data_IF_678574118567
#
_entry.id   IF_678574118567
#
_cell.length_a   1.000
_cell.length_b   1.000
_cell.length_c   1.000
_cell.angle_alpha   90.00
_cell.angle_beta   90.00
_cell.angle_gamma   90.00
#
_symmetry.space_group_name_H-M   'P 1'
#
loop_
_entity.id
_entity.type
_entity.pdbx_description
1 polymer ?
#
# COMPACT_ATOMS: atom_id res chain seq x y z
N UNK A 1 26.39 -23.22 13.63
CA UNK A 1 25.40 -23.87 13.23
C UNK A 1 24.40 -23.27 12.51
N UNK A 2 24.60 -21.86 12.73
CA UNK A 2 23.63 -21.16 12.12
C UNK A 2 23.80 -21.00 10.53
N UNK A 3 25.17 -21.13 9.95
CA UNK A 3 25.13 -20.87 8.59
C UNK A 3 24.71 -21.90 7.43
N UNK A 4 24.14 -22.61 7.53
CA UNK A 4 23.82 -24.01 7.26
C UNK A 4 22.57 -23.59 6.61
N UNK A 5 21.07 -23.30 7.39
CA UNK A 5 20.08 -22.99 7.75
C UNK A 5 19.90 -21.71 6.81
N UNK A 6 20.80 -20.69 6.86
CA UNK A 6 20.62 -19.65 6.03
C UNK A 6 20.84 -19.72 4.72
N UNK A 7 21.97 -21.04 4.20
CA UNK A 7 22.14 -21.24 2.51
C UNK A 7 21.24 -21.72 2.53
N UNK A 8 20.15 -22.48 2.87
CA UNK A 8 19.30 -23.20 2.27
C UNK A 8 17.68 -22.15 1.95
N UNK A 9 17.61 -21.16 3.12
CA UNK A 9 16.78 -19.94 3.19
C UNK A 9 16.49 -18.77 2.41
N UNK A 10 18.24 -18.47 2.24
CA UNK A 10 18.39 -17.65 0.82
C UNK A 10 17.94 -18.09 -0.65
N UNK A 11 18.57 -19.90 -1.11
CA UNK A 11 18.16 -20.46 -2.21
C UNK A 11 16.93 -20.43 -2.17
N UNK A 12 16.16 -20.69 -1.61
CA UNK A 12 14.48 -21.00 -1.39
C UNK A 12 13.83 -19.49 -1.81
N UNK A 13 14.11 -18.45 -1.03
CA UNK A 13 13.30 -16.94 -1.17
C UNK A 13 14.28 -16.18 -2.80
N UNK A 14 15.12 -16.97 -3.54
CA UNK A 14 15.95 -16.62 -4.98
C UNK A 14 14.97 -17.00 -5.42
N UNK A 15 14.48 -18.57 -5.29
CA UNK A 15 13.31 -19.81 -6.26
C UNK A 15 12.03 -18.68 -6.36
N UNK A 16 11.51 -18.35 -4.95
CA UNK A 16 10.09 -17.74 -5.02
C UNK A 16 10.15 -16.40 -5.39
N UNK A 17 11.15 -15.66 -5.47
CA UNK A 17 11.12 -14.14 -5.54
C UNK A 17 11.24 -14.43 -7.66
N UNK A 18 11.94 -15.45 -7.79
CA UNK A 18 11.90 -15.56 -9.78
C UNK A 18 10.75 -16.02 -10.44
N UNK A 19 9.44 -16.55 -9.49
CA UNK A 19 8.20 -16.25 -10.08
C UNK A 19 7.73 -15.29 -11.01
N UNK A 20 8.28 -13.95 -10.09
CA UNK A 20 8.04 -12.55 -10.39
C UNK A 20 6.50 -12.17 -10.73
N UNK A 21 6.21 -11.50 -11.66
CA UNK A 21 4.89 -10.92 -11.13
C UNK A 21 4.85 -9.32 -10.52
N UNK A 22 3.87 -8.59 -11.19
CA UNK A 22 3.72 -7.16 -10.61
C UNK A 22 3.25 -7.05 -9.13
N UNK A 23 3.71 -5.77 -8.38
CA UNK A 23 2.83 -5.21 -7.49
C UNK A 23 1.20 -5.36 -7.16
N UNK A 24 1.16 -5.70 -6.53
CA UNK A 24 -0.37 -6.38 -6.76
C UNK A 24 -1.23 -5.30 -4.89
N UNK A 25 -1.38 -3.99 -5.84
CA UNK A 25 -1.99 -3.06 -4.40
C UNK A 25 -3.54 -3.69 -4.47
N UNK A 26 -4.38 -4.13 -5.56
CA UNK A 26 -5.82 -4.02 -5.97
C UNK A 26 -5.49 -5.31 -6.98
N UNK A 27 -6.76 -5.96 -7.13
CA UNK A 27 -7.18 -6.82 -8.42
C UNK A 27 -8.37 -6.69 -8.42
N UNK A 28 -9.15 -6.50 -10.19
CA UNK A 28 -7.80 -6.68 -11.10
C UNK A 28 -6.81 -5.38 -11.21
N UNK A 29 -6.11 -5.47 -11.44
CA UNK A 29 -4.76 -3.94 -11.30
C UNK A 29 -5.30 -2.85 -12.53
N UNK A 30 -4.47 -1.78 -12.05
CA UNK A 30 -4.71 -0.86 -12.47
C UNK A 30 -4.59 -0.75 -14.05
N UNK A 31 -3.56 -1.81 -14.39
CA UNK A 31 -3.65 -1.92 -16.34
C UNK A 31 -4.54 -2.81 -16.99
N UNK A 32 -5.80 -3.25 -16.06
CA UNK A 32 -6.67 -4.03 -16.49
C UNK A 32 -7.84 -2.53 -16.91
N UNK A 33 -7.53 -1.57 -16.48
CA UNK A 33 -8.44 -0.68 -16.25
C UNK A 33 -8.94 -0.01 -18.23
N UNK A 34 -10.24 -0.22 -18.40
CA UNK A 34 -10.88 0.50 -19.61
C UNK A 34 -11.80 1.73 -19.48
N UNK A 35 -12.49 2.22 -20.28
CA UNK A 35 -13.07 3.47 -20.67
C UNK A 35 -14.34 3.06 -19.47
N UNK A 36 -14.06 4.08 -18.58
CA UNK A 36 -15.21 3.62 -17.43
C UNK A 36 -15.21 5.13 -16.78
N UNK A 37 -17.25 5.45 -17.21
CA UNK A 37 -18.15 6.62 -16.54
C UNK A 37 -18.83 6.54 -15.60
N UNK A 38 -18.84 8.34 -15.62
CA UNK A 38 -19.55 8.55 -14.01
C UNK A 38 -20.67 7.36 -14.04
N UNK A 39 -21.69 7.59 -14.98
CA UNK A 39 -23.07 6.42 -15.06
C UNK A 39 -22.82 4.98 -14.02
N UNK A 40 -21.78 3.85 -14.43
CA UNK A 40 -21.42 2.98 -13.70
C UNK A 40 -20.77 3.33 -12.83
N UNK A 41 -20.16 4.28 -12.33
CA UNK A 41 -19.78 4.79 -11.14
C UNK A 41 -20.57 5.04 -10.12
N UNK A 42 -21.38 5.57 -10.33
CA UNK A 42 -22.80 5.99 -9.64
C UNK A 42 -23.62 4.99 -9.68
N UNK A 43 -23.85 4.01 -10.38
CA UNK A 43 -24.43 2.93 -10.44
C UNK A 43 -23.81 1.98 -9.29
N UNK A 44 -22.86 1.50 -9.34
CA UNK A 44 -21.86 0.95 -8.35
C UNK A 44 -21.90 1.53 -6.92
N UNK A 45 -22.16 2.51 -6.59
CA UNK A 45 -22.65 3.47 -5.31
C UNK A 45 -23.53 2.73 -5.13
N UNK A 46 -24.89 3.31 -5.59
CA UNK A 46 -25.83 2.88 -5.39
C UNK A 46 -26.37 1.67 -5.06
N UNK A 47 -25.84 0.98 -5.55
CA UNK A 47 -26.00 -0.59 -5.50
C UNK A 47 -25.31 -1.34 -4.49
N UNK A 48 -24.24 -0.67 -3.85
CA UNK A 48 -23.28 -0.44 -2.63
C UNK A 48 -24.39 -0.37 -1.67
N UNK A 49 -24.76 0.92 -1.59
CA UNK A 49 -25.97 1.62 -0.95
C UNK A 49 -27.43 0.71 -0.10
N UNK A 50 -27.49 -0.28 -0.93
CA UNK A 50 -28.66 -1.32 -0.89
C UNK A 50 -28.34 -2.65 -0.34
N UNK A 51 -26.90 -2.98 0.09
CA UNK A 51 -26.40 -3.45 0.96
C UNK A 51 -27.07 -3.60 2.27
N UNK A 52 -27.53 -5.09 3.04
CA UNK A 52 -27.93 -4.70 4.64
C UNK A 52 -27.26 -3.89 5.40
N UNK A 53 -25.74 -4.63 5.39
CA UNK A 53 -24.93 -4.27 6.01
C UNK A 53 -23.72 -3.25 4.97
N UNK A 54 -23.61 -2.41 4.75
CA UNK A 54 -22.78 -1.85 3.77
C UNK A 54 -21.79 -1.26 4.25
N UNK A 55 -20.26 -2.15 3.38
CA UNK A 55 -19.14 -1.37 3.79
C UNK A 55 -18.49 0.10 3.94
N UNK A 56 -17.75 -0.07 5.08
CA UNK A 56 -17.50 1.41 5.78
C UNK A 56 -16.56 2.12 4.51
N UNK A 57 -16.48 3.59 4.70
CA UNK A 57 -15.76 4.43 4.02
C UNK A 57 -14.23 4.26 3.91
N UNK A 58 -13.23 3.89 2.87
CA UNK A 58 -11.73 4.84 3.42
C UNK A 58 -11.87 5.68 2.49
N UNK A 59 -11.55 7.11 2.10
CA UNK A 59 -11.14 8.15 1.44
C UNK A 59 -9.68 8.45 1.46
N UNK A 60 -9.48 8.77 -0.05
CA UNK A 60 -8.04 9.02 -0.08
C UNK A 60 -7.76 10.52 -1.19
N UNK A 61 -7.22 11.17 -0.82
CA UNK A 61 -6.79 12.29 -1.23
C UNK A 61 -5.14 12.23 -2.13
N UNK A 62 -5.69 12.72 -3.31
CA UNK A 62 -4.16 12.23 -4.14
C UNK A 62 -4.19 13.89 -4.81
N UNK A 63 -2.88 13.87 -5.16
CA UNK A 63 -2.39 15.02 -5.49
C UNK A 63 -1.45 14.83 -7.59
N UNK A 64 -1.20 15.95 -8.32
CA UNK A 64 -0.53 15.77 -9.47
C UNK A 64 0.56 14.81 -9.29
N UNK A 65 0.99 14.32 -10.46
CA UNK A 65 2.72 13.43 -10.00
C UNK A 65 3.52 13.96 -9.74
N UNK A 66 3.87 15.57 -10.23
CA UNK A 66 4.88 16.01 -9.92
C UNK A 66 4.89 16.91 -8.93
N UNK A 67 4.32 16.82 -7.49
CA UNK A 67 4.08 17.12 -6.42
C UNK A 67 3.97 16.38 -5.74
N UNK A 68 3.82 14.82 -5.73
CA UNK A 68 4.01 13.67 -5.13
C UNK A 68 5.61 13.47 -4.58
N UNK A 69 5.95 12.72 -3.49
CA UNK A 69 6.91 12.19 -3.12
C UNK A 69 6.92 11.02 -3.32
N UNK A 70 8.25 10.26 -3.83
CA UNK A 70 8.78 9.10 -4.07
C UNK A 70 9.24 8.26 -3.14
N UNK A 71 9.34 6.83 -2.37
CA UNK A 71 9.76 6.17 -1.73
C UNK A 71 10.83 6.01 -2.14
N UNK A 72 11.42 5.41 -3.34
CA UNK A 72 12.07 5.30 -4.79
C UNK A 72 12.96 6.04 -4.75
N UNK A 73 12.83 7.07 -4.98
CA UNK A 73 14.02 8.10 -5.98
C UNK A 73 13.49 9.51 -4.89
N UNK A 74 14.71 9.48 -3.74
CA UNK A 74 14.85 10.27 -2.88
C UNK A 74 15.15 12.11 -3.44
N UNK A 75 15.78 12.19 -4.20
CA UNK A 75 16.42 13.05 -5.41
C UNK A 75 15.05 14.32 -6.31
N UNK A 76 14.33 12.92 -6.08
CA UNK A 76 12.52 13.82 -6.88
C UNK A 76 12.02 14.69 -5.82
N UNK A 77 12.76 15.58 -5.78
CA UNK A 77 12.10 17.17 -4.89
C UNK A 77 10.74 17.26 -5.61
N UNK A 78 9.25 17.11 -5.00
CA UNK A 78 8.38 17.79 -5.46
C UNK A 78 8.56 19.39 -5.63
N UNK A 79 7.73 19.58 -6.85
CA UNK A 79 8.54 21.18 -7.45
C UNK A 79 7.67 22.03 -6.05
N UNK A 80 8.00 23.46 -5.55
CA UNK A 80 7.71 23.90 -4.90
C UNK A 80 6.58 24.47 -4.82
N UNK A 81 5.71 24.47 -3.81
CA UNK A 81 4.13 24.94 -3.56
C UNK A 81 4.19 26.27 -3.99
N UNK A 82 3.00 26.28 -5.16
CA UNK A 82 2.63 27.57 -5.83
C UNK A 82 0.87 27.81 -4.93
N UNK A 83 0.80 28.65 -3.97
CA UNK A 83 0.10 28.58 -2.87
C UNK A 83 -0.93 28.98 -3.68
N UNK A 84 -1.32 29.36 -5.01
CA UNK A 84 -2.70 29.75 -5.80
C UNK A 84 -3.05 28.56 -6.26
N UNK A 85 -2.01 28.00 -6.65
CA UNK A 85 -2.84 26.66 -7.36
C UNK A 85 -2.79 25.53 -6.61
N UNK A 86 -2.53 25.29 -5.23
CA UNK A 86 -2.92 24.68 -4.33
C UNK A 86 -4.14 24.80 -4.02
N UNK A 87 -4.47 26.42 -3.70
CA UNK A 87 -5.54 26.65 -3.52
C UNK A 87 -6.81 25.85 -4.45
N UNK A 88 -6.71 26.33 -5.83
CA UNK A 88 -7.65 26.03 -6.82
C UNK A 88 -7.78 24.75 -7.14
N UNK A 89 -6.59 23.63 -6.59
CA UNK A 89 -6.84 22.51 -6.73
C UNK A 89 -7.69 22.08 -5.46
N UNK A 90 -7.57 22.37 -4.37
CA UNK A 90 -7.62 22.28 -3.14
C UNK A 90 -9.91 22.81 -2.87
N UNK A 91 -9.55 24.10 -3.89
CA UNK A 91 -11.33 24.23 -4.22
C UNK A 91 -12.10 23.19 -4.84
N UNK A 92 -11.64 22.33 -5.91
CA UNK A 92 -11.67 21.22 -7.11
C UNK A 92 -11.98 20.41 -6.34
N UNK A 93 -11.49 19.78 -5.25
CA UNK A 93 -11.54 18.89 -4.09
C UNK A 93 -12.57 18.43 -3.21
N UNK A 94 -12.51 20.18 -3.14
CA UNK A 94 -14.16 20.16 -2.03
C UNK A 94 -15.09 19.94 -3.11
N UNK A 95 -15.32 20.78 -4.15
CA UNK A 95 -15.95 20.25 -4.92
C UNK A 95 -16.43 18.66 -5.60
N UNK A 96 -14.97 18.43 -5.52
CA UNK A 96 -15.54 16.86 -5.98
C UNK A 96 -16.00 16.11 -4.74
N UNK A 97 -15.56 16.24 -3.80
CA UNK A 97 -16.04 15.24 -2.09
C UNK A 97 -17.24 15.62 -2.32
N UNK A 98 -18.03 17.24 -2.78
CA UNK A 98 -19.59 17.49 -2.50
C UNK A 98 -20.30 16.57 -3.69
N UNK A 99 -19.85 16.24 -4.98
CA UNK A 99 -20.12 16.05 -6.20
C UNK A 99 -20.60 14.13 -5.81
N UNK A 100 -19.25 13.51 -5.38
CA UNK A 100 -18.80 12.34 -4.62
C UNK A 100 -20.20 11.86 -3.49
N UNK A 101 -19.75 12.54 -2.77
CA UNK A 101 -20.33 12.46 -1.48
C UNK A 101 -21.94 12.49 -1.39
N UNK A 102 -22.39 13.09 -1.85
CA UNK A 102 -24.27 13.01 -2.04
C UNK A 102 -24.49 12.07 -2.74
N UNK A 103 -23.58 10.79 -2.96
CA UNK A 103 -24.07 9.57 -3.82
C UNK A 103 -24.48 8.40 -2.43
N UNK A 104 -23.22 8.75 -1.70
CA UNK A 104 -23.43 7.52 -0.26
C UNK A 104 -24.74 7.77 0.84
N UNK A 105 -25.05 6.74 1.49
CA UNK A 105 -25.84 7.05 2.24
C UNK A 105 -25.53 7.42 3.62
N UNK A 106 -26.29 7.57 4.52
CA UNK A 106 -25.77 8.46 5.92
C UNK A 106 -25.48 7.38 6.86
N UNK A 107 -25.70 6.17 6.25
CA UNK A 107 -24.76 5.35 7.19
C UNK A 107 -23.62 4.48 7.18
N UNK A 108 -23.35 5.23 5.57
CA UNK A 108 -21.29 5.12 5.48
C UNK A 108 -20.53 5.93 6.34
N UNK A 109 -20.09 4.88 7.41
CA UNK A 109 -19.24 5.83 8.18
C UNK A 109 -17.79 5.94 7.40
N UNK A 110 -17.22 7.31 7.96
CA UNK A 110 -15.84 7.27 7.12
C UNK A 110 -15.01 6.53 8.06
N UNK A 111 -13.85 6.22 8.28
CA UNK A 111 -13.49 5.10 9.30
C UNK A 111 -12.00 5.48 8.70
N UNK A 112 -11.37 5.93 8.01
CA UNK A 112 -10.18 6.00 7.25
C UNK A 112 -10.10 7.25 6.39
N UNK A 113 -8.78 8.23 6.75
CA UNK A 113 -8.67 9.45 5.29
C UNK A 113 -7.31 8.89 5.31
N UNK A 114 -6.78 8.74 3.94
CA UNK A 114 -5.35 9.06 3.60
C UNK A 114 -5.07 9.94 2.76
N UNK A 115 -4.06 10.83 3.31
CA UNK A 115 -3.47 11.71 2.10
C UNK A 115 -2.38 11.17 1.15
N UNK A 116 -1.79 11.41 0.22
CA UNK A 116 -0.87 11.29 -0.69
C UNK A 116 0.34 11.13 -0.41
N UNK A 117 1.32 11.08 -0.24
CA UNK A 117 2.87 11.27 -0.22
C UNK A 117 3.11 12.74 -0.89
N UNK A 118 3.56 13.72 -0.22
CA UNK A 118 3.47 15.05 -0.91
C UNK A 118 2.66 16.38 -0.56
N UNK A 119 1.62 15.83 -0.39
CA UNK A 119 0.59 16.56 -0.06
C UNK A 119 0.45 17.89 1.45
N UNK A 120 1.38 17.13 2.03
CA UNK A 120 1.88 18.37 3.22
C UNK A 120 2.74 19.21 2.99
N UNK A 121 3.38 19.23 1.51
CA UNK A 121 4.15 19.73 1.07
C UNK A 121 3.53 21.20 -0.06
N UNK A 122 2.89 20.49 -0.64
CA UNK A 122 1.74 21.01 -1.18
C UNK A 122 0.73 22.03 -1.07
N UNK A 123 -0.17 21.83 0.09
CA UNK A 123 -1.50 21.97 0.91
C UNK A 123 -0.62 22.79 2.41
N UNK A 124 -0.98 23.63 2.47
CA UNK A 124 -0.72 24.22 4.32
C UNK A 124 -2.39 23.35 5.41
N UNK A 125 -1.47 23.19 6.42
CA UNK A 125 -2.62 22.68 7.63
C UNK A 125 -4.28 23.41 7.49
N UNK A 126 -4.07 24.59 7.01
CA UNK A 126 -5.16 25.32 7.26
C UNK A 126 -6.16 24.73 5.97
N UNK A 127 -5.90 24.87 4.93
CA UNK A 127 -5.88 23.99 3.21
C UNK A 127 -6.40 22.93 3.81
N UNK A 128 -5.63 22.25 4.34
CA UNK A 128 -6.17 20.25 4.64
C UNK A 128 -7.48 20.33 5.80
N UNK A 129 -7.31 21.35 6.96
CA UNK A 129 -8.66 21.66 7.78
C UNK A 129 -9.64 22.09 7.02
N UNK A 130 -9.67 23.10 6.09
CA UNK A 130 -11.04 22.95 5.40
C UNK A 130 -11.39 21.86 4.05
N UNK A 131 -10.24 21.04 4.21
CA UNK A 131 -10.98 19.62 2.92
C UNK A 131 -11.36 18.80 3.64
N UNK A 132 -11.16 18.32 4.85
CA UNK A 132 -11.83 17.78 5.97
C UNK A 132 -12.94 18.28 7.01
N UNK A 133 -12.96 19.73 6.82
CA UNK A 133 -14.15 20.18 7.34
C UNK A 133 -15.52 20.07 5.96
N UNK A 134 -14.74 20.31 4.82
CA UNK A 134 -16.02 19.54 3.57
C UNK A 134 -16.28 18.01 3.82
N UNK A 135 -15.43 17.04 3.87
CA UNK A 135 -15.54 15.95 3.91
C UNK A 135 -16.95 15.43 5.03
N UNK A 136 -16.90 15.89 5.92
CA UNK A 136 -17.59 16.18 7.33
C UNK A 136 -19.04 16.49 7.06
N UNK A 137 -19.18 17.54 6.22
CA UNK A 137 -20.44 18.36 5.51
C UNK A 137 -21.11 17.01 4.44
N UNK A 138 -20.60 16.34 3.68
CA UNK A 138 -20.60 15.40 2.56
C UNK A 138 -20.80 13.60 3.14
N UNK A 139 -20.35 13.87 4.13
CA UNK A 139 -20.17 12.34 4.32
C UNK A 139 -20.27 12.20 5.86
N UNK A 140 -20.79 10.92 6.30
CA UNK A 140 -21.30 10.21 7.63
C UNK A 140 -19.51 10.24 8.56
N UNK A 141 -19.01 11.45 9.40
CA UNK A 141 -18.03 11.19 9.77
C UNK A 141 -18.14 11.59 11.25
N UNK A 142 -18.40 10.60 12.35
CA UNK A 142 -18.65 11.06 13.96
C UNK A 142 -17.23 11.73 14.17
N UNK A 143 -17.26 12.81 15.00
CA UNK A 143 -15.68 13.57 15.70
C UNK A 143 -16.00 12.90 17.19
N UNK A 144 -16.31 12.07 17.42
CA UNK A 144 -16.32 10.97 18.68
C UNK A 144 -15.85 9.83 18.00
N UNK A 145 -15.95 9.52 16.73
CA UNK A 145 -15.32 8.19 16.61
C UNK A 145 -13.75 8.43 15.74
N UNK A 146 -13.02 7.12 16.18
CA UNK A 146 -11.83 7.36 16.34
C UNK A 146 -11.25 7.08 14.96
N UNK A 147 -11.39 7.97 13.87
CA UNK A 147 -11.25 8.14 12.39
C UNK A 147 -9.53 7.73 12.05
N UNK A 148 -8.92 6.34 11.02
CA UNK A 148 -7.73 6.54 10.84
C UNK A 148 -7.40 7.82 9.90
N UNK A 149 -6.65 8.74 10.43
CA UNK A 149 -6.34 10.12 10.18
C UNK A 149 -4.81 9.67 9.40
N UNK A 150 -4.21 9.71 8.26
CA UNK A 150 -3.12 9.41 7.83
C UNK A 150 -2.41 9.98 6.58
N UNK A 151 -1.09 10.39 6.69
CA UNK A 151 -0.37 10.91 5.99
C UNK A 151 1.28 10.49 6.16
N UNK A 152 2.01 11.30 5.13
CA UNK A 152 3.40 10.59 4.46
C UNK A 152 4.26 11.69 4.68
N UNK A 153 5.44 11.69 5.34
CA UNK A 153 6.00 13.10 6.13
C UNK A 153 6.95 12.45 5.26
N UNK A 154 8.05 13.50 4.68
CA UNK A 154 9.81 13.24 4.31
C UNK A 154 10.14 13.90 5.31
N UNK A 155 11.77 13.66 5.71
CA UNK A 155 12.17 14.39 6.49
C UNK A 155 12.86 15.52 6.38
N UNK A 156 12.79 16.23 5.37
CA UNK A 156 12.81 18.02 5.25
C UNK A 156 11.47 18.53 6.10
N UNK A 157 10.16 17.74 5.94
CA UNK A 157 8.94 18.25 6.53
C UNK A 157 9.32 18.25 8.05
N UNK A 158 9.84 17.08 8.84
CA UNK A 158 10.35 16.59 10.19
C UNK A 158 10.64 18.20 10.97
N UNK A 159 11.69 18.70 9.88
CA UNK A 159 12.35 19.66 10.04
C UNK A 159 11.65 21.57 10.24
N UNK A 160 10.96 21.35 9.47
CA UNK A 160 10.13 22.87 9.14
C UNK A 160 8.85 22.79 9.23
N UNK A 161 7.94 21.93 9.12
CA UNK A 161 6.63 21.76 9.38
C UNK A 161 6.03 21.70 10.99
N UNK A 162 5.14 22.86 11.12
CA UNK A 162 4.28 22.80 12.02
C UNK A 162 3.68 21.08 12.63
N UNK A 163 4.51 20.16 13.29
CA UNK A 163 4.00 19.02 13.16
C UNK A 163 3.16 18.87 14.23
N UNK A 164 3.01 19.81 15.46
CA UNK A 164 1.86 19.85 16.16
C UNK A 164 0.22 20.09 15.78
N UNK A 165 0.58 20.97 14.76
CA UNK A 165 -0.75 21.24 14.23
C UNK A 165 -1.09 20.21 13.28
N UNK A 166 -0.37 19.82 12.45
CA UNK A 166 -0.80 18.73 12.12
C UNK A 166 -1.41 17.16 12.66
N UNK A 167 -1.09 16.87 14.22
CA UNK A 167 -1.42 16.29 14.98
C UNK A 167 -3.01 16.64 15.65
N UNK A 168 -3.12 18.13 16.06
CA UNK A 168 -3.70 19.08 16.35
C UNK A 168 -5.23 18.79 15.20
N UNK A 169 -5.25 18.68 14.05
CA UNK A 169 -6.09 18.30 12.87
C UNK A 169 -6.54 17.17 13.13
N UNK A 170 -5.87 15.91 13.94
CA UNK A 170 -6.74 15.01 14.14
C UNK A 170 -5.63 13.85 13.51
N UNK A 171 -4.71 13.94 12.60
CA UNK A 171 -3.57 12.98 11.66
C UNK A 171 -3.04 12.15 13.04
N UNK A 172 -2.99 10.70 12.93
CA UNK A 172 -2.90 9.91 14.37
C UNK A 172 -2.20 8.51 13.87
N UNK A 173 -1.69 8.84 12.58
CA UNK A 173 -0.85 7.79 11.89
C UNK A 173 0.14 8.74 10.59
N UNK A 174 1.27 7.80 10.68
CA UNK A 174 2.19 8.68 10.20
C UNK A 174 3.20 7.84 9.41
N UNK A 175 3.42 8.00 7.73
CA UNK A 175 4.82 7.09 7.35
C UNK A 175 5.79 8.34 7.10
N UNK A 176 6.98 7.92 7.80
CA UNK A 176 8.16 8.68 7.21
C UNK A 176 9.05 7.75 6.32
N UNK A 177 9.29 8.58 5.06
CA UNK A 177 9.74 8.03 4.08
C UNK A 177 11.25 8.66 4.43
N UNK A 178 12.42 7.26 4.50
CA UNK A 178 14.01 7.40 4.74
C UNK A 178 14.91 7.88 4.11
N UNK A 179 14.11 7.33 2.32
CA UNK A 179 15.09 7.01 1.22
C UNK A 179 16.21 8.04 1.17
N UNK A 180 16.28 9.53 1.87
CA UNK A 180 17.56 10.23 1.70
C UNK A 180 18.41 9.83 2.81
N UNK A 181 17.65 8.96 3.41
CA UNK A 181 19.39 8.97 4.61
C UNK A 181 20.02 7.54 4.12
N UNK A 182 19.30 6.66 2.77
CA UNK A 182 19.92 5.65 2.05
C UNK A 182 20.99 5.63 1.59
N UNK A 183 21.32 6.99 0.83
CA UNK A 183 22.23 6.86 -0.09
C UNK A 183 23.71 6.53 0.25
N UNK A 184 24.33 6.49 -0.95
CA UNK A 184 25.98 6.02 -0.97
C UNK A 184 26.97 6.92 -0.16
N UNK A 185 27.33 5.99 0.68
CA UNK A 185 28.35 7.12 1.13
C UNK A 185 27.73 7.54 2.87
N UNK A 186 26.56 7.31 3.30
CA UNK A 186 25.72 7.52 4.46
C UNK A 186 26.80 7.13 5.55
N UNK A 187 27.25 7.97 6.33
CA UNK A 187 28.31 7.76 8.01
C UNK A 187 26.99 6.42 8.45
N UNK A 188 27.06 5.67 9.13
CA UNK A 188 26.21 4.96 10.01
C UNK A 188 25.53 5.23 11.53
N UNK A 189 26.58 6.17 11.84
CA UNK A 189 26.27 7.16 13.35
C UNK A 189 25.59 8.42 12.74
N UNK A 190 25.64 8.43 11.93
CA UNK A 190 24.72 9.80 11.03
C UNK A 190 23.27 9.50 10.90
N UNK A 191 23.28 7.87 10.40
CA UNK A 191 22.10 7.67 9.80
C UNK A 191 21.30 7.40 11.00
N UNK A 192 21.70 6.54 12.64
CA UNK A 192 21.54 6.65 13.35
C UNK A 192 20.67 7.49 13.91
N UNK A 193 21.79 8.13 14.10
CA UNK A 193 21.15 9.92 15.20
C UNK A 193 19.84 10.83 14.09
N UNK A 194 20.05 10.58 13.08
CA UNK A 194 18.85 11.19 11.79
C UNK A 194 17.71 10.40 12.10
N UNK A 195 17.96 8.80 12.24
CA UNK A 195 16.37 8.35 12.06
C UNK A 195 16.10 8.06 13.68
N UNK A 196 16.79 8.42 14.96
CA UNK A 196 16.11 8.35 16.20
C UNK A 196 15.75 10.07 16.24
N UNK A 197 16.49 10.87 15.67
CA UNK A 197 15.79 12.35 15.92
C UNK A 197 14.48 12.11 15.22
N UNK A 198 14.06 11.63 13.81
CA UNK A 198 12.90 12.14 13.06
C UNK A 198 11.64 11.48 13.63
N UNK A 199 11.84 9.90 14.74
CA UNK A 199 10.70 9.27 15.31
C UNK A 199 10.90 10.38 16.47
N UNK A 200 11.50 10.46 17.13
CA UNK A 200 11.44 11.34 18.55
C UNK A 200 10.44 12.58 17.71
N UNK A 201 11.01 13.34 16.95
CA UNK A 201 10.41 14.69 16.54
C UNK A 201 8.78 14.47 15.99
N UNK A 202 8.92 12.79 15.91
CA UNK A 202 7.07 12.86 15.35
C UNK A 202 6.51 12.39 16.73
N UNK A 203 7.18 11.44 17.62
CA UNK A 203 5.79 11.65 18.60
C UNK A 203 6.02 12.45 19.35
N UNK A 204 6.99 13.58 19.86
CA UNK A 204 6.53 14.98 20.65
C UNK A 204 5.20 15.27 19.97
N UNK A 205 5.24 15.75 18.59
CA UNK A 205 4.06 16.38 18.33
C UNK A 205 2.97 15.46 18.19
N UNK A 206 2.79 14.36 18.88
CA UNK A 206 1.53 13.71 19.28
C UNK A 206 1.33 12.58 18.29
N UNK A 207 2.58 12.27 17.25
CA UNK A 207 2.00 10.81 16.54
C UNK A 207 2.04 9.66 17.33
N UNK A 208 0.72 8.86 17.38
CA UNK A 208 1.00 7.59 18.24
C UNK A 208 1.45 6.22 17.11
N UNK A 209 1.04 6.43 16.10
CA UNK A 209 1.12 5.16 14.64
C UNK A 209 1.95 5.76 13.71
N UNK A 210 3.37 5.74 14.20
CA UNK A 210 4.74 5.55 12.95
C UNK A 210 4.98 4.68 11.84
N UNK A 211 4.97 4.67 10.72
CA UNK A 211 5.11 3.92 10.03
C UNK A 211 6.94 4.33 9.26
N UNK A 212 7.53 3.40 9.60
CA UNK A 212 9.24 4.21 8.87
C UNK A 212 9.79 2.99 7.51
N UNK A 213 9.29 3.62 6.41
CA UNK A 213 9.38 3.40 5.38
C UNK A 213 11.16 2.77 4.71
N UNK A 214 12.17 1.81 5.17
CA UNK A 214 13.19 1.49 4.50
C UNK A 214 13.29 0.92 3.22
N UNK A 215 14.15 2.13 2.45
CA UNK A 215 14.29 1.41 1.09
C UNK A 215 15.48 0.60 1.09
N UNK A 216 15.36 -0.78 0.04
CA UNK A 216 16.86 -1.69 -0.42
C UNK A 216 16.80 -1.64 -1.60
N UNK A 217 17.69 -1.88 -2.61
CA UNK A 217 17.95 -2.43 -3.78
C UNK A 217 18.50 -0.59 -4.24
N UNK A 218 18.60 0.41 -3.93
CA UNK A 218 18.89 1.74 -4.18
C UNK A 218 20.42 1.70 -4.85
N UNK A 219 20.66 2.06 -6.07
CA UNK A 219 21.50 2.71 -6.32
C UNK A 219 22.80 3.13 -5.74
N UNK A 220 24.09 2.36 -5.89
CA UNK A 220 25.38 2.39 -4.95
C UNK A 220 24.93 1.60 -3.47
N UNK A 221 23.69 1.39 -2.88
CA UNK A 221 23.58 1.15 -1.55
C UNK A 221 24.26 -0.61 -1.59
N UNK A 222 24.98 -0.98 -0.17
CA UNK A 222 26.00 -1.47 -0.10
C UNK A 222 25.24 -2.01 0.87
N UNK A 223 25.43 -3.83 1.30
CA UNK A 223 24.81 -4.55 2.52
C UNK A 223 24.79 -3.95 3.42
N UNK A 224 26.05 -3.67 4.05
CA UNK A 224 26.64 -2.55 5.40
C UNK A 224 26.07 -1.51 5.74
N UNK A 225 25.94 -0.32 4.47
CA UNK A 225 24.85 0.23 4.57
C UNK A 225 23.54 0.21 4.78
N UNK A 226 22.79 -1.12 4.60
CA UNK A 226 21.44 -1.12 4.31
C UNK A 226 21.41 -1.82 6.07
N UNK A 227 21.70 -2.60 6.37
CA UNK A 227 22.15 -3.42 7.51
C UNK A 227 22.29 -2.22 9.07
N UNK A 228 22.83 -1.04 8.80
CA UNK A 228 23.16 -0.43 9.72
C UNK A 228 21.89 0.70 9.56
N UNK A 229 21.55 0.73 8.57
CA UNK A 229 19.69 1.61 8.20
C UNK A 229 19.05 1.03 8.99
N UNK A 230 18.94 -0.30 8.87
CA UNK A 230 17.56 -1.63 9.43
C UNK A 230 17.92 -1.49 10.88
N UNK A 231 19.45 -1.55 11.36
CA UNK A 231 19.40 -1.41 12.83
C UNK A 231 19.36 -0.29 13.74
N UNK A 232 19.38 0.77 13.04
CA UNK A 232 19.01 2.13 13.64
C UNK A 232 17.65 2.29 13.33
N UNK A 233 16.54 2.19 12.80
CA UNK A 233 15.30 1.83 12.22
C UNK A 233 14.53 1.17 13.52
N UNK A 234 15.04 0.05 13.60
CA UNK A 234 14.78 -1.14 15.00
C UNK A 234 15.44 -0.40 16.43
N UNK A 235 16.07 0.23 16.65
CA UNK A 235 17.21 0.68 17.73
C UNK A 235 15.46 1.96 18.16
N UNK A 236 14.90 2.75 16.51
CA UNK A 236 14.37 3.85 17.10
C UNK A 236 12.94 2.86 17.36
N UNK A 237 12.96 2.09 17.53
CA UNK A 237 11.48 1.42 17.56
C UNK A 237 10.07 1.81 16.91
N UNK A 238 9.99 2.79 15.90
CA UNK A 238 8.76 2.82 15.46
C UNK A 238 7.69 1.99 15.55
N UNK A 239 6.12 2.10 15.15
CA UNK A 239 5.25 0.80 15.57
C UNK A 239 5.33 0.43 14.30
N UNK A 240 5.72 0.52 13.22
CA UNK A 240 5.84 -0.30 12.17
C UNK A 240 6.70 -0.22 11.35
N UNK A 241 7.28 -0.67 10.37
CA UNK A 241 8.29 -0.93 9.57
C UNK A 241 8.35 -1.22 8.37
N UNK A 242 8.34 -0.80 6.91
CA UNK A 242 8.56 -1.16 5.83
C UNK A 242 9.57 -1.30 5.16
N UNK A 243 9.65 -3.07 4.44
CA UNK A 243 10.77 -3.09 3.85
C UNK A 243 10.74 -2.75 2.72
N UNK A 244 10.69 -1.98 1.48
CA UNK A 244 10.60 -1.22 0.75
C UNK A 244 11.44 -1.48 -0.83
N UNK A 245 11.26 -2.72 -1.92
CA UNK A 245 12.61 -2.88 -2.86
C UNK A 245 11.97 -1.62 -3.61
N UNK A 246 13.62 -0.74 -4.13
CA UNK A 246 13.41 -0.06 -4.65
C UNK A 246 14.57 -0.03 -5.88
N UNK A 247 14.36 -0.67 -7.09
CA UNK A 247 15.49 -1.39 -7.84
C UNK A 247 16.16 -0.05 -8.84
N UNK A 248 17.31 -0.12 -9.12
CA UNK A 248 18.24 1.15 -9.81
C UNK A 248 17.32 1.38 -11.03
N UNK A 249 17.62 2.31 -11.14
CA UNK A 249 16.34 2.92 -12.69
C UNK A 249 17.39 2.97 -14.11
N UNK A 250 18.86 2.91 -13.60
CA UNK A 250 19.89 3.03 -14.20
C UNK A 250 19.97 1.83 -14.98
N UNK A 251 19.48 0.48 -14.61
CA UNK A 251 19.32 -0.94 -14.74
C UNK A 251 18.00 -1.50 -14.58
N UNK A 252 16.56 -1.10 -15.11
CA UNK A 252 15.33 -1.87 -15.20
C UNK A 252 15.63 -2.66 -15.11
N UNK A 253 16.47 -3.56 -15.96
CA UNK A 253 16.62 -5.17 -16.23
C UNK A 253 17.41 -5.87 -14.69
N UNK A 254 17.77 -4.65 -14.31
CA UNK A 254 19.08 -4.83 -12.68
C UNK A 254 17.90 -5.60 -11.45
N UNK A 255 16.79 -5.53 -11.41
CA UNK A 255 15.65 -6.34 -10.58
C UNK A 255 14.91 -7.66 -11.62
N UNK A 256 15.51 -7.95 -12.58
CA UNK A 256 14.68 -9.30 -13.32
C UNK A 256 16.52 -9.93 -13.55
N UNK A 257 17.79 -9.38 -13.37
CA UNK A 257 18.51 -10.30 -13.71
C UNK A 257 19.08 -11.15 -12.19
N UNK A 258 19.49 -12.19 -12.91
CA UNK A 258 19.72 -13.21 -11.68
C UNK A 258 21.36 -12.42 -10.64
N UNK A 259 21.59 -11.82 -10.43
CA UNK A 259 22.72 -10.65 -9.78
C UNK A 259 21.42 -9.82 -9.17
N UNK A 260 20.83 -9.17 -9.32
CA UNK A 260 19.70 -8.33 -8.63
C UNK A 260 18.71 -9.07 -7.81
N UNK A 261 18.59 -10.21 -8.58
CA UNK A 261 17.42 -10.91 -7.71
C UNK A 261 17.92 -11.26 -6.39
N UNK A 262 19.52 -12.13 -6.73
CA UNK A 262 20.40 -12.47 -5.65
C UNK A 262 20.34 -11.22 -4.42
N UNK A 263 20.59 -9.87 -5.02
CA UNK A 263 20.82 -8.48 -3.82
C UNK A 263 19.51 -8.52 -3.62
N UNK A 264 18.54 -8.53 -4.17
CA UNK A 264 17.22 -8.37 -3.38
C UNK A 264 16.66 -9.12 -2.36
N UNK A 265 16.89 -10.96 -3.09
CA UNK A 265 16.38 -11.68 -1.65
C UNK A 265 17.56 -11.51 -0.68
N UNK A 266 18.51 -11.50 -0.98
CA UNK A 266 19.78 -11.28 0.43
C UNK A 266 19.28 -10.29 1.59
N UNK A 267 19.17 -8.54 0.80
CA UNK A 267 18.73 -7.93 1.70
C UNK A 267 17.52 -7.93 2.24
N UNK A 268 16.30 -8.15 1.74
CA UNK A 268 15.33 -8.39 2.06
C UNK A 268 15.15 -9.64 3.20
N UNK A 269 16.11 -11.02 3.13
CA UNK A 269 15.96 -11.73 3.98
C UNK A 269 16.71 -11.34 5.73
N UNK A 270 17.82 -10.65 5.59
CA UNK A 270 18.52 -9.84 6.36
C UNK A 270 17.40 -8.64 7.08
N UNK A 271 16.80 -8.21 6.00
CA UNK A 271 16.14 -6.77 6.54
C UNK A 271 15.00 -7.62 7.71
N UNK A 272 14.30 -8.39 7.47
CA UNK A 272 13.18 -9.46 7.80
C UNK A 272 13.86 -10.25 9.23
N UNK A 273 14.86 -10.79 9.07
CA UNK A 273 15.92 -11.68 10.44
C UNK A 273 16.26 -10.20 11.27
N UNK A 274 16.63 -8.82 10.92
CA UNK A 274 16.90 -7.98 11.86
C UNK A 274 15.35 -7.81 12.66
N UNK A 275 14.59 -7.03 11.85
CA UNK A 275 13.13 -6.90 12.41
C UNK A 275 12.56 -7.68 13.51
N UNK A 276 12.81 -9.28 13.07
CA UNK A 276 12.02 -10.00 13.51
C UNK A 276 12.88 -10.15 15.09
N UNK A 277 14.29 -10.27 15.19
CA UNK A 277 14.84 -10.51 16.13
C UNK A 277 15.11 -9.13 17.21
N UNK A 278 14.20 -7.98 16.56
CA UNK A 278 13.98 -6.86 17.37
C UNK A 278 12.39 -6.78 18.22
N UNK A 279 12.05 -7.62 17.45
CA UNK A 279 10.43 -8.48 18.64
C UNK A 279 9.44 -7.73 17.60
N UNK A 280 9.71 -7.37 16.04
CA UNK A 280 8.71 -7.19 14.99
C UNK A 280 8.15 -8.68 14.20
N UNK A 281 6.60 -8.46 14.29
CA UNK A 281 5.82 -9.78 13.40
C UNK A 281 6.17 -9.15 12.27
N UNK A 282 6.20 -10.05 11.54
CA UNK A 282 5.55 -10.03 9.77
C UNK A 282 4.61 -9.99 9.94
N UNK A 283 3.72 -8.61 9.53
CA UNK A 283 2.24 -8.95 8.76
C UNK A 283 1.84 -9.36 7.55
N UNK A 284 2.47 -8.50 6.42
CA UNK A 284 2.62 -8.81 5.36
C UNK A 284 3.19 -8.75 4.31
N UNK A 285 3.76 -9.24 3.14
CA UNK A 285 4.30 -8.78 2.01
C UNK A 285 5.44 -7.90 2.56
N UNK A 286 5.62 -6.63 2.58
CA UNK A 286 6.79 -5.48 2.98
C UNK A 286 6.92 -5.25 4.66
N UNK A 287 5.62 -5.12 5.12
CA UNK A 287 5.68 -4.73 6.61
C UNK A 287 5.62 -5.86 7.44
N UNK A 288 6.38 -5.10 8.63
CA UNK A 288 6.42 -5.58 9.72
C UNK A 288 6.40 -4.79 10.84
N UNK A 289 4.92 -5.11 12.24
CA UNK A 289 4.34 -4.27 12.84
C UNK A 289 4.85 -4.84 14.30
N UNK A 290 4.68 -3.83 15.79
CA UNK A 290 5.21 -4.85 16.65
C UNK A 290 3.56 -5.43 17.43
N UNK A 291 4.10 -6.12 18.27
CA UNK A 291 3.02 -7.46 18.66
C UNK A 291 1.49 -7.03 19.19
N UNK A 292 1.55 -5.41 19.63
CA UNK A 292 0.47 -4.81 20.21
C UNK A 292 -0.13 -4.37 19.19
N UNK A 293 0.19 -3.95 17.72
CA UNK A 293 -0.28 -3.25 16.96
C UNK A 293 -2.17 -3.64 16.46
N UNK A 294 -2.88 -2.41 15.96
CA UNK A 294 -4.00 -3.18 15.23
C UNK A 294 -4.22 -4.05 14.11
N UNK A 295 -3.20 -3.40 13.34
CA UNK A 295 -2.41 -5.11 12.23
C UNK A 295 -2.41 -6.02 12.90
N UNK A 296 -1.94 -6.62 13.57
CA UNK A 296 -1.40 -7.77 14.42
C UNK A 296 -2.48 -8.39 14.62
N UNK A 297 -3.06 -7.33 16.02
CA UNK A 297 -4.62 -7.73 16.46
C UNK A 297 -5.88 -8.03 15.58
N UNK A 298 -5.60 -7.42 13.88
CA UNK A 298 -6.24 -7.34 13.20
C UNK A 298 -6.51 -8.88 12.01
N UNK A 299 -5.19 -9.44 11.60
CA UNK A 299 -4.50 -10.48 11.47
C UNK A 299 -5.06 -11.66 12.36
N UNK A 300 -4.73 -11.88 13.55
CA UNK A 300 -4.91 -12.92 14.40
C UNK A 300 -6.37 -13.31 14.46
N UNK A 301 -7.44 -12.02 14.48
CA UNK A 301 -8.64 -11.93 14.67
C UNK A 301 -9.44 -12.47 13.11
N UNK A 302 -8.76 -12.93 12.01
CA UNK A 302 -9.48 -12.76 10.72
C UNK A 302 -10.02 -11.76 10.02
N UNK A 303 -9.37 -10.37 10.13
CA UNK A 303 -10.45 -9.31 10.12
C UNK A 303 -9.24 -8.22 9.31
N UNK A 304 -7.80 -8.58 9.03
CA UNK A 304 -7.20 -7.29 8.51
C UNK A 304 -7.42 -7.57 6.59
N UNK A 305 -7.19 -6.68 6.53
CA UNK A 305 -7.45 -6.86 5.22
C UNK A 305 -6.50 -5.69 4.13
N UNK A 306 -6.38 -5.61 2.79
CA UNK A 306 -5.25 -4.73 1.83
C UNK A 306 -5.96 -4.22 0.95
N UNK A 307 -6.07 -2.76 0.85
CA UNK A 307 -6.55 -2.34 -0.69
C UNK A 307 -5.33 -1.58 -1.39
N UNK A 308 -5.92 -0.55 -2.02
CA UNK A 308 -5.11 0.47 -2.77
C UNK A 308 -4.23 0.98 -1.89
N UNK A 309 -4.50 1.33 -0.55
CA UNK A 309 -4.00 2.35 0.38
C UNK A 309 -2.85 1.45 1.07
N UNK A 310 -3.07 0.10 1.04
CA UNK A 310 -1.97 -0.90 1.94
C UNK A 310 -2.72 -1.50 2.58
N UNK A 311 -2.66 -2.23 4.28
CA UNK A 311 -2.74 -2.68 5.21
C UNK A 311 -4.52 -2.20 5.87
N UNK A 312 -5.03 -2.46 6.35
CA UNK A 312 -6.27 -1.86 6.92
C UNK A 312 -6.70 -2.54 8.40
N UNK A 313 -6.39 -2.51 9.27
CA UNK A 313 -7.54 -3.07 10.55
C UNK A 313 -8.87 -3.19 10.90
N UNK A 314 -9.46 -2.12 10.07
CA UNK A 314 -10.90 -1.86 10.13
C UNK A 314 -11.80 -3.44 9.17
N UNK A 315 -12.63 -3.59 9.25
CA UNK A 315 -13.25 -4.48 8.01
C UNK A 315 -13.05 -3.84 6.60
N UNK A 316 -13.42 -4.81 5.91
CA UNK A 316 -13.26 -4.48 4.30
C UNK A 316 -14.03 -3.31 4.22
N UNK A 317 -13.49 -1.62 3.58
CA UNK A 317 -13.87 -1.12 3.32
C UNK A 317 -14.28 -0.84 1.86
N UNK A 318 -15.26 0.15 1.20
CA UNK A 318 -15.01 0.82 -0.22
C UNK A 318 -14.08 2.36 0.21
N UNK A 319 -12.90 1.79 -0.44
CA UNK A 319 -12.10 2.86 -0.96
C UNK A 319 -12.72 4.01 -1.88
N UNK A 320 -12.94 5.66 -1.30
CA UNK A 320 -13.08 6.39 -2.73
C UNK A 320 -11.87 7.67 -2.90
N UNK A 321 -11.28 7.13 -4.20
CA UNK A 321 -10.34 8.06 -4.16
C UNK A 321 -10.67 9.54 -4.68
N UNK A 322 -10.03 11.21 -4.54
CA UNK A 322 -10.49 12.10 -4.90
C UNK A 322 -9.12 12.83 -5.10
N UNK A 323 -9.28 13.63 -6.88
CA UNK A 323 -7.83 14.27 -7.02
C UNK A 323 -7.50 13.78 -8.61
N UNK A 324 -6.52 14.11 -8.82
CA UNK A 324 -5.72 13.48 -10.00
C UNK A 324 -5.04 11.99 -10.11
N UNK A 325 -5.81 11.17 -10.98
CA UNK A 325 -5.40 10.07 -11.17
C UNK A 325 -5.53 8.99 -9.67
N UNK A 326 -6.68 9.43 -8.63
CA UNK A 326 -7.18 8.70 -7.46
C UNK A 326 -7.85 7.26 -8.46
N UNK A 327 -7.84 6.56 -7.44
CA UNK A 327 -8.50 5.11 -7.61
C UNK A 327 -9.12 4.93 -6.24
N UNK A 328 -10.44 4.75 -7.12
CA UNK A 328 -11.72 4.08 -5.99
C UNK A 328 -11.97 2.32 -6.43
N UNK A 329 -12.34 2.02 -5.01
CA UNK A 329 -12.57 0.69 -5.23
C UNK A 329 -13.59 0.53 -4.54
N UNK A 330 -14.69 0.18 -5.33
CA UNK A 330 -16.20 -0.20 -4.55
C UNK A 330 -16.34 -1.63 -4.58
N UNK A 331 -17.17 -2.38 -4.42
CA UNK A 331 -17.84 -3.61 -4.23
C UNK A 331 -17.74 -4.61 -5.41
N UNK A 332 -18.49 -3.37 -6.26
CA UNK A 332 -18.56 -4.33 -7.72
C UNK A 332 -17.80 -3.39 -8.66
N UNK A 333 -16.90 -2.50 -8.60
CA UNK A 333 -15.85 -1.87 -9.60
C UNK A 333 -14.87 -1.23 -8.80
N UNK A 334 -13.58 -1.27 -10.07
CA UNK A 334 -12.60 -0.38 -9.48
C UNK A 334 -12.79 1.22 -10.42
N UNK A 335 -12.65 2.22 -10.56
CA UNK A 335 -12.42 3.38 -11.11
C UNK A 335 -11.72 4.39 -10.59
N UNK A 336 -11.36 5.00 -11.70
CA UNK A 336 -9.91 5.56 -11.62
C UNK A 336 -10.32 7.39 -12.54
N UNK A 337 -10.25 8.30 -11.87
CA UNK A 337 -9.75 9.75 -11.80
C UNK A 337 -8.67 10.02 -13.24
N UNK A 338 -8.66 10.72 -14.10
CA UNK A 338 -7.67 11.46 -15.10
C UNK A 338 -6.37 11.52 -14.56
N UNK A 339 -5.44 10.64 -15.12
CA UNK A 339 -4.41 10.93 -14.44
C UNK A 339 -3.40 12.19 -15.05
N UNK A 340 -4.31 13.44 -15.95
CA UNK A 340 -3.82 13.93 -15.79
C UNK A 340 -4.67 15.46 -14.89
N UNK A 341 -4.15 16.66 -14.66
CA UNK A 341 -4.49 17.56 -13.89
C UNK A 341 -5.45 18.75 -14.69
N UNK A 342 -5.41 18.70 -16.11
CA UNK A 342 -6.33 19.34 -17.05
C UNK A 342 -7.73 18.99 -17.30
N UNK A 343 -7.35 17.32 -17.37
CA UNK A 343 -8.74 16.63 -17.63
C UNK A 343 -9.76 16.33 -16.33
N UNK A 344 -9.09 16.24 -15.51
CA UNK A 344 -9.72 15.95 -13.96
C UNK A 344 -10.07 17.76 -13.58
N UNK A 345 -9.67 18.64 -14.02
CA UNK A 345 -10.14 19.88 -13.36
C UNK A 345 -10.94 19.99 -14.68
N UNK A 346 -11.57 19.97 -15.88
CA UNK A 346 -12.19 20.13 -16.73
C UNK A 346 -13.57 19.47 -16.35
N UNK A 347 -13.39 18.53 -15.88
CA UNK A 347 -14.42 17.50 -15.69
C UNK A 347 -15.16 17.89 -14.09
N UNK A 348 -14.80 18.38 -12.68
CA UNK A 348 -15.17 19.27 -11.88
C UNK A 348 -15.86 20.53 -12.06
N UNK A 349 -14.94 21.65 -12.62
CA UNK A 349 -15.53 22.37 -13.40
C UNK A 349 -17.21 22.15 -14.01
N UNK A 350 -17.25 21.56 -15.15
CA UNK A 350 -18.65 21.33 -15.36
C UNK A 350 -19.32 20.56 -14.66
N UNK A 351 -18.84 19.91 -13.36
CA UNK A 351 -20.56 19.26 -12.45
C UNK A 351 -20.21 17.72 -12.45
N UNK A 352 -19.51 17.28 -12.97
CA UNK A 352 -19.21 15.74 -13.48
C UNK A 352 -18.51 15.33 -11.96
N UNK A 353 -18.51 14.10 -11.90
CA UNK A 353 -17.47 13.52 -11.23
C UNK A 353 -15.97 12.72 -11.87
N UNK A 354 -15.17 13.12 -11.76
CA UNK A 354 -14.01 12.43 -12.38
C UNK A 354 -13.71 11.18 -12.51
N UNK A 355 -15.05 10.19 -12.49
CA UNK A 355 -14.38 9.13 -13.40
C UNK A 355 -14.17 9.27 -14.63
N UNK A 356 -12.46 8.10 -15.36
CA UNK A 356 -12.30 8.16 -16.78
C UNK A 356 -12.07 6.96 -17.18
N UNK A 357 -11.73 6.33 -16.59
CA UNK A 357 -11.41 4.21 -16.39
C UNK A 357 -11.47 3.86 -15.72
N UNK A 358 -11.43 2.18 -15.71
CA UNK A 358 -12.00 1.50 -14.57
C UNK A 358 -12.64 0.07 -15.13
N UNK A 359 -13.03 -0.72 -14.10
CA UNK A 359 -13.13 -2.21 -14.52
C UNK A 359 -14.80 -2.20 -13.69
N UNK A 360 -15.29 -3.21 -14.12
CA UNK A 360 -16.44 -3.78 -13.72
C UNK A 360 -16.02 -5.20 -13.30
N UNK A 361 -16.08 -5.58 -12.09
CA UNK A 361 -15.37 -7.18 -11.42
C UNK A 361 -16.07 -8.18 -11.71
N UNK A 362 -15.67 -9.38 -12.30
CA UNK A 362 -16.48 -10.31 -12.87
C UNK A 362 -17.08 -11.14 -10.99
N UNK A 363 -17.22 -12.37 -11.34
CA UNK A 363 -17.08 -13.42 -10.12
C UNK A 363 -15.42 -14.04 -9.81
N UNK A 364 -15.09 -14.46 -11.41
CA UNK A 364 -13.54 -14.72 -11.32
C UNK A 364 -13.08 -13.48 -10.83
N UNK A 365 -12.94 -12.28 -10.83
CA UNK A 365 -12.15 -11.33 -10.31
C UNK A 365 -12.46 -11.20 -8.76
N UNK A 366 -13.90 -11.31 -8.43
CA UNK A 366 -13.69 -11.22 -6.82
C UNK A 366 -12.97 -12.91 -6.23
N UNK A 367 -13.36 -13.87 -6.85
CA UNK A 367 -12.63 -15.06 -6.69
C UNK A 367 -11.36 -14.89 -6.37
N UNK A 368 -10.63 -14.21 -7.24
CA UNK A 368 -8.58 -14.09 -7.66
C UNK A 368 -8.12 -13.11 -6.57
N UNK A 369 -9.43 -11.98 -6.27
CA UNK A 369 -9.01 -10.78 -5.12
C UNK A 369 -9.24 -11.76 -3.63
N UNK A 370 -10.20 -12.66 -3.56
CA UNK A 370 -9.99 -13.38 -2.59
C UNK A 370 -8.83 -14.31 -2.19
N UNK A 371 -8.43 -14.89 -3.16
CA UNK A 371 -7.10 -15.87 -2.97
C UNK A 371 -5.89 -14.65 -2.88
N UNK A 372 -5.96 -13.24 -3.60
CA UNK A 372 -5.17 -12.28 -3.13
C UNK A 372 -4.94 -12.22 -1.77
N UNK A 373 -5.90 -11.65 -1.18
CA UNK A 373 -6.07 -11.11 0.03
C UNK A 373 -5.84 -12.53 0.95
N UNK A 374 -6.12 -13.19 0.77
CA UNK A 374 -5.23 -14.70 1.86
C UNK A 374 -4.21 -14.81 1.38
N UNK A 375 -3.39 -14.34 0.46
CA UNK A 375 -1.95 -15.04 0.53
C UNK A 375 -1.27 -13.59 1.25
N UNK A 376 -1.75 -12.66 0.81
CA UNK A 376 -1.24 -11.23 0.83
C UNK A 376 -1.18 -10.82 2.71
N UNK A 377 -2.16 -11.50 3.23
CA UNK A 377 -2.73 -11.26 4.26
C UNK A 377 -2.43 -12.31 5.65
N UNK A 378 -2.60 -13.24 5.06
CA UNK A 378 -2.82 -14.58 5.78
C UNK A 378 -1.89 -15.59 5.79
N UNK A 379 -0.91 -15.45 4.35
CA UNK A 379 0.23 -16.25 4.35
C UNK A 379 -0.63 -17.68 3.94
N UNK A 380 -1.60 -18.00 3.69
CA UNK A 380 -2.60 -18.95 3.80
C UNK A 380 -3.29 -19.01 2.07
N UNK A 381 -4.33 -20.13 1.54
CA UNK A 381 -5.23 -20.10 1.09
C UNK A 381 -6.29 -21.08 1.47
N UNK A 382 -7.32 -20.39 1.88
CA UNK A 382 -8.04 -21.03 2.44
C UNK A 382 -8.78 -22.22 1.79
N UNK A 383 -8.63 -22.77 1.29
CA UNK A 383 -9.08 -24.22 -0.04
C UNK A 383 -11.13 -24.21 -0.12
N UNK A 384 -11.14 -24.41 1.56
CA UNK A 384 -12.76 -24.79 1.13
C UNK A 384 -13.35 -23.60 1.44
N UNK A 385 -13.32 -22.75 2.26
CA UNK A 385 -13.83 -21.25 2.22
C UNK A 385 -14.12 -20.94 1.30
N UNK A 386 -13.21 -20.82 0.01
CA UNK A 386 -12.82 -20.42 -1.44
C UNK A 386 -13.75 -21.03 -2.27
N UNK A 387 -13.90 -22.56 -2.13
CA UNK A 387 -14.54 -23.96 -3.13
C UNK A 387 -16.39 -23.50 -2.32
N UNK A 388 -16.34 -23.00 -1.01
CA UNK A 388 -17.70 -22.83 -0.61
C UNK A 388 -18.32 -21.53 -0.66
N UNK A 389 -17.65 -20.65 -0.93
CA UNK A 389 -18.15 -18.93 -1.07
C UNK A 389 -18.40 -18.62 -2.67
N UNK A 390 -17.32 -19.42 -3.27
CA UNK A 390 -17.48 -18.75 -4.97
C UNK A 390 -17.97 -20.39 -6.14
N UNK A 391 -18.34 -21.49 -5.05
CA UNK A 391 -18.96 -22.67 -5.62
C UNK A 391 -18.22 -23.13 -7.12
N UNK A 392 -16.87 -23.07 -7.06
CA UNK A 392 -15.88 -23.66 -7.94
C UNK A 392 -14.89 -25.16 -7.27
N UNK A 393 -14.44 -26.02 -8.25
CA UNK A 393 -13.21 -27.25 -7.74
C UNK A 393 -11.96 -26.70 -8.01
N UNK A 394 -11.53 -25.74 -6.28
CA UNK A 394 -10.35 -25.35 -6.46
C UNK A 394 -9.19 -25.74 -7.34
N UNK A 395 -8.72 -27.15 -6.72
CA UNK A 395 -7.74 -27.58 -7.63
C UNK A 395 -7.97 -27.83 -9.11
N UNK A 396 -9.13 -28.01 -9.63
CA UNK A 396 -9.59 -28.01 -11.02
C UNK A 396 -9.25 -26.70 -11.83
N UNK A 397 -9.53 -25.78 -11.22
CA UNK A 397 -10.07 -23.93 -11.63
C UNK A 397 -8.74 -23.50 -11.43
N UNK A 398 -7.50 -23.33 -10.56
CA UNK A 398 -6.52 -22.76 -10.58
C UNK A 398 -5.07 -24.04 -10.66
N UNK A 399 -5.50 -25.36 -11.82
CA UNK A 399 -4.63 -25.77 -11.75
C UNK A 399 -3.18 -25.74 -12.56
N UNK A 400 -3.89 -24.47 -13.69
CA UNK A 400 -2.33 -23.83 -13.96
C UNK A 400 -1.42 -23.66 -13.04
N UNK A 401 -1.97 -22.47 -11.94
CA UNK A 401 -1.13 -21.86 -10.82
C UNK A 401 -0.76 -23.20 -10.11
N UNK A 402 -1.15 -24.04 -9.44
CA UNK A 402 -0.97 -24.85 -8.96
C UNK A 402 1.00 -25.86 -9.56
N UNK A 403 0.22 -25.94 -10.94
CA UNK A 403 1.07 -26.06 -11.97
C UNK A 403 2.71 -25.99 -11.51
N UNK A 404 2.54 -24.51 -11.90
CA UNK A 404 3.58 -23.58 -11.79
C UNK A 404 4.65 -22.94 -9.86
N UNK A 405 3.00 -23.59 -8.97
CA UNK A 405 3.42 -23.61 -7.91
C UNK A 405 4.36 -24.71 -7.59
N UNK A 406 4.05 -25.65 -8.05
CA UNK A 406 4.60 -27.12 -7.85
C UNK A 406 6.02 -27.17 -6.83
N UNK A 407 7.44 -26.46 -7.74
CA UNK A 407 8.55 -26.60 -7.33
C UNK A 407 8.15 -25.91 -5.79
N UNK A 408 7.82 -25.06 -5.47
CA UNK A 408 7.59 -24.89 -3.82
C UNK A 408 6.85 -25.46 -3.34
N UNK A 409 6.20 -26.60 -3.20
CA UNK A 409 5.50 -27.73 -2.84
C UNK A 409 6.45 -28.62 -2.26
N UNK A 410 7.79 -28.95 -3.25
CA UNK A 410 8.99 -30.07 -2.96
C UNK A 410 9.83 -29.42 -2.45
N UNK A 411 10.01 -28.24 -1.90
CA UNK A 411 10.95 -27.56 -1.26
C UNK A 411 10.72 -27.31 -0.02
N UNK A 412 8.98 -26.92 0.64
CA UNK A 412 8.22 -27.50 1.67
C UNK A 412 7.83 -25.52 2.04
N UNK A 413 8.09 -24.33 0.86
CA UNK A 413 7.79 -23.24 0.86
C UNK A 413 5.85 -23.25 1.26
N UNK A 414 5.78 -24.00 0.59
CA UNK A 414 4.35 -24.15 0.55
C UNK A 414 4.14 -25.29 0.88
N UNK A 415 2.99 -25.83 1.64
CA UNK A 415 2.38 -27.07 2.17
C UNK A 415 0.55 -27.44 2.60
N UNK A 416 0.17 -28.63 2.18
CA UNK A 416 -1.15 -28.55 2.77
C UNK A 416 -1.57 -28.77 3.71
N UNK A 417 -2.47 -28.27 4.19
CA UNK A 417 -2.91 -28.45 5.98
C UNK A 417 -3.88 -28.63 5.95
N UNK A 418 -4.86 -29.92 5.49
CA UNK A 418 -5.98 -30.27 5.61
C UNK A 418 -6.66 -29.56 3.92
N UNK A 419 -7.65 -28.51 4.11
CA UNK A 419 -8.08 -27.86 2.98
C UNK A 419 -7.68 -26.48 2.79
N UNK A 420 -6.33 -26.14 3.18
CA UNK A 420 -5.78 -25.05 2.96
C UNK A 420 -4.28 -25.45 2.63
N UNK A 421 -3.61 -24.53 1.58
CA UNK A 421 -2.30 -24.21 1.34
C UNK A 421 -1.43 -23.46 1.95
N UNK A 422 -0.43 -23.42 2.86
CA UNK A 422 0.15 -22.16 4.12
C UNK A 422 1.41 -22.15 3.44
N UNK A 423 2.15 -21.13 3.56
CA UNK A 423 3.13 -20.43 3.17
C UNK A 423 4.25 -20.46 4.46
N UNK A 424 5.03 -20.78 4.12
CA UNK A 424 6.15 -20.64 5.09
C UNK A 424 6.86 -19.73 5.39
N UNK A 425 7.58 -19.21 6.21
CA UNK A 425 8.24 -17.92 6.44
C UNK A 425 9.11 -17.75 5.36
N UNK A 426 9.63 -18.23 4.40
CA UNK A 426 10.23 -17.58 3.85
C UNK A 426 9.46 -17.08 2.20
N UNK A 427 8.47 -18.30 1.99
CA UNK A 427 7.28 -18.43 1.35
C UNK A 427 6.69 -16.67 1.36
N UNK A 428 5.97 -16.51 2.52
CA UNK A 428 5.48 -15.01 2.93
C UNK A 428 5.76 -14.02 2.84
N UNK A 429 7.54 -13.94 3.02
CA UNK A 429 8.66 -12.95 1.74
C UNK A 429 8.48 -12.81 0.77
N UNK A 430 7.86 -13.68 -0.38
CA UNK A 430 7.90 -13.76 -1.49
C UNK A 430 6.28 -13.86 -1.74
N UNK A 431 5.59 -13.36 -1.16
CA UNK A 431 3.82 -13.80 -0.93
C UNK A 431 3.33 -12.89 -2.39
N UNK A 432 4.17 -11.97 -2.73
CA UNK A 432 3.47 -11.21 -3.96
C UNK A 432 3.71 -11.95 -5.15
N UNK A 433 4.87 -12.45 -5.62
CA UNK A 433 5.26 -13.67 -6.68
C UNK A 433 4.60 -14.93 -6.96
N UNK A 434 4.42 -15.06 -5.22
CA UNK A 434 3.25 -16.87 -5.24
C UNK A 434 1.92 -15.78 -5.52
N UNK A 435 0.94 -14.84 -5.31
CA UNK A 435 0.12 -14.39 -5.82
C UNK A 435 -0.15 -13.82 -7.20
N UNK A 436 0.88 -13.47 -7.66
CA UNK A 436 1.34 -13.29 -9.11
C UNK A 436 0.36 -14.68 -10.10
N UNK A 437 0.81 -15.72 -9.64
CA UNK A 437 0.35 -17.22 -10.16
C UNK A 437 -1.10 -17.26 -10.22
N UNK A 438 -1.96 -16.40 -9.53
CA UNK A 438 -3.42 -16.51 -9.85
C UNK A 438 -3.33 -15.83 -10.72
N UNK A 439 -2.94 -14.60 -11.50
CA UNK A 439 -3.95 -13.45 -12.12
C UNK A 439 -3.33 -14.22 -13.47
N UNK A 440 -4.24 -14.60 -14.29
CA UNK A 440 -4.21 -14.91 -15.59
C UNK A 440 -3.29 -14.10 -16.48
N UNK A 441 -2.85 -12.61 -16.34
CA UNK A 441 -2.32 -11.96 -16.95
C UNK A 441 -1.23 -11.82 -17.05
N UNK A 442 -0.51 -12.31 -16.12
CA UNK A 442 1.16 -12.30 -15.42
C UNK A 442 1.87 -12.97 -16.59
N UNK A 443 0.95 -14.08 -17.42
CA UNK A 443 2.05 -15.10 -18.51
C UNK A 443 1.56 -13.98 -19.97
N UNK A 444 0.93 -12.82 -19.40
CA UNK A 444 0.62 -12.48 -21.38
C UNK A 444 1.97 -11.39 -21.60
N UNK A 445 2.63 -10.85 -20.67
CA UNK A 445 3.54 -9.78 -20.47
C UNK A 445 5.04 -10.03 -20.85
N UNK A 446 5.12 -11.16 -21.45
CA UNK A 446 6.78 -11.48 -21.89
C UNK A 446 7.22 -10.87 -23.31
N UNK A 447 6.13 -10.04 -23.90
CA UNK A 447 6.37 -9.51 -25.18
C UNK A 447 5.22 -8.31 -25.71
N UNK A 448 5.69 -6.93 -25.06
CA UNK A 448 4.74 -5.93 -24.96
C UNK A 448 5.77 -5.36 -24.55
N UNK A 449 6.31 -4.39 -25.25
CA UNK A 449 6.98 -2.86 -24.96
C UNK A 449 6.10 -2.12 -24.76
N UNK A 450 5.96 -1.06 -23.48
CA UNK A 450 5.57 -0.24 -23.41
C UNK A 450 6.40 1.33 -23.47
#
# INVERSE_FOLDING_TARGET
>A
MTTAASDGSLARLRRNLRLGGGWYALYPPPRAFQAFGDDRFIAAIRESNGDPIPPQLALHFDIPAAYRSSFCHPDSRPRGADGSRAEAYRDRLVREVGLVGSLFDRDRDVVQVSLAPGMTRWMSVAQVAELLASLRRHFHADRAADIDLAMTLDPDDLASAPLRDWAALGFNRVGINIAALAGAGAAPSRQREDVARLVAQAREAGFANLRVEVPYGLAGQTDAAFDALVAAVAAARPERVGLRHCPSQDAPDAGATPTGHDAHARMLLAGADALEHAGYLHVGVDLFAQADDPLVRAQRQGRIHRDALGFGAHAATHLVGFGVGAISQLGGCHAQNPLDQPSWEARIDRGHRACNRGVELSEDDHLRAAVLQDILCYGRIGVAQLEAHHRIPFRAYFGDALARLQPLFEDGSLCWDGDAILLDRIARLAAQAIASQFDPLTGATAGGTA
#
